data_IF_417006097914
#
_entry.id   IF_417006097914
#
_cell.length_a   1.000
_cell.length_b   1.000
_cell.length_c   1.000
_cell.angle_alpha   90.00
_cell.angle_beta   90.00
_cell.angle_gamma   90.00
#
_symmetry.space_group_name_H-M   'P 1'
#
loop_
_entity.id
_entity.type
_entity.pdbx_description
1 polymer ?
#
# COMPACT_ATOMS: atom_id res chain seq x y z
N UNK A 1 21.66 -0.32 -28.22
CA UNK A 1 20.06 0.71 -28.86
C UNK A 1 19.16 -0.34 -27.76
N UNK A 2 18.90 0.49 -26.52
CA UNK A 2 17.78 -0.24 -25.82
C UNK A 2 16.37 0.15 -26.49
N UNK A 3 15.45 -1.20 -26.82
CA UNK A 3 14.27 -1.23 -26.88
C UNK A 3 13.28 -0.24 -26.23
N UNK A 4 12.38 0.08 -26.52
CA UNK A 4 11.06 0.12 -25.43
C UNK A 4 10.01 -1.00 -25.66
N UNK A 5 9.88 -2.02 -25.38
CA UNK A 5 9.04 -2.71 -25.37
C UNK A 5 7.66 -2.26 -25.06
N UNK A 6 6.73 -2.55 -26.09
CA UNK A 6 5.19 -2.06 -25.95
C UNK A 6 4.45 -2.68 -24.43
N UNK A 7 3.61 -2.01 -24.02
CA UNK A 7 2.45 -2.25 -22.77
C UNK A 7 2.18 -3.31 -22.61
N UNK A 8 1.80 -3.78 -24.38
CA UNK A 8 1.12 -5.51 -24.37
C UNK A 8 2.52 -6.60 -24.01
N UNK A 9 3.72 -6.22 -24.47
CA UNK A 9 5.13 -7.32 -24.48
C UNK A 9 5.15 -7.14 -22.84
N UNK A 10 5.05 -6.07 -22.00
CA UNK A 10 5.20 -5.78 -20.76
C UNK A 10 4.38 -6.97 -19.71
N UNK A 11 3.01 -6.79 -20.45
CA UNK A 11 2.05 -7.20 -19.67
C UNK A 11 2.06 -8.56 -19.80
N UNK A 12 2.73 -9.80 -20.90
CA UNK A 12 2.60 -10.73 -21.33
C UNK A 12 3.60 -11.40 -20.46
N UNK A 13 4.95 -10.65 -20.48
CA UNK A 13 6.19 -10.91 -19.41
C UNK A 13 6.16 -10.91 -17.99
N UNK A 14 4.84 -10.13 -17.99
CA UNK A 14 4.78 -10.47 -16.06
C UNK A 14 3.91 -11.25 -15.99
N UNK A 15 3.20 -11.76 -16.45
CA UNK A 15 1.69 -12.81 -16.52
C UNK A 15 2.84 -14.04 -16.68
N UNK A 16 4.01 -14.51 -17.21
CA UNK A 16 4.51 -15.40 -17.57
C UNK A 16 5.41 -15.61 -16.72
N UNK A 17 6.13 -14.35 -15.97
CA UNK A 17 6.64 -13.98 -14.72
C UNK A 17 5.66 -14.71 -13.29
N UNK A 18 4.90 -14.38 -13.02
CA UNK A 18 3.90 -14.57 -12.60
C UNK A 18 3.53 -16.25 -12.48
N UNK A 19 3.47 -16.84 -13.51
CA UNK A 19 2.89 -17.96 -13.80
C UNK A 19 3.82 -19.23 -12.87
N UNK A 20 5.34 -18.84 -13.62
CA UNK A 20 6.37 -19.47 -12.85
C UNK A 20 6.58 -19.51 -11.41
N UNK A 21 5.99 -17.96 -10.71
CA UNK A 21 6.02 -18.23 -9.24
C UNK A 21 4.84 -18.42 -8.59
N UNK A 22 4.01 -18.87 -8.73
CA UNK A 22 3.03 -19.05 -8.38
C UNK A 22 2.99 -20.56 -7.27
N UNK A 23 3.45 -21.30 -8.54
CA UNK A 23 3.42 -22.84 -7.73
C UNK A 23 4.73 -22.50 -6.55
N UNK A 24 5.82 -21.44 -6.85
CA UNK A 24 6.57 -21.29 -5.68
C UNK A 24 6.16 -21.35 -4.51
N UNK A 25 5.49 -20.08 -4.73
CA UNK A 25 4.85 -18.89 -3.37
C UNK A 25 3.81 -19.89 -2.16
N UNK A 26 2.93 -20.68 -3.37
CA UNK A 26 1.98 -21.81 -3.08
C UNK A 26 2.68 -22.78 -2.38
N UNK A 27 3.45 -23.48 -2.89
CA UNK A 27 4.03 -24.35 -1.95
C UNK A 27 5.05 -24.23 -1.20
N UNK A 28 5.41 -22.87 -0.55
CA UNK A 28 6.63 -22.44 0.33
C UNK A 28 5.72 -22.08 1.50
N UNK A 29 6.58 -22.35 2.78
CA UNK A 29 6.00 -21.74 4.21
C UNK A 29 5.89 -20.23 4.42
N UNK A 30 6.23 -19.31 3.78
CA UNK A 30 6.48 -18.76 3.56
C UNK A 30 5.03 -17.91 3.25
N UNK A 31 4.50 -18.37 3.05
CA UNK A 31 2.71 -17.62 2.80
C UNK A 31 1.97 -19.34 3.56
N UNK A 32 1.66 -18.92 4.36
CA UNK A 32 0.94 -20.09 5.02
C UNK A 32 -0.46 -19.42 4.37
N UNK A 33 -0.38 -20.35 3.71
CA UNK A 33 -1.80 -20.40 2.97
C UNK A 33 -3.22 -21.27 3.76
N UNK A 34 -2.80 -22.13 4.39
CA UNK A 34 -3.73 -23.12 5.13
C UNK A 34 -3.93 -22.06 6.34
N UNK A 35 -2.68 -21.49 7.12
CA UNK A 35 -3.07 -20.92 8.23
C UNK A 35 -4.34 -19.69 7.75
N UNK A 36 -3.72 -19.08 6.47
CA UNK A 36 -4.62 -18.08 6.46
C UNK A 36 -6.16 -18.02 6.08
N UNK A 37 -6.77 -19.50 5.59
CA UNK A 37 -7.49 -19.80 5.24
C UNK A 37 -8.43 -20.42 6.33
N UNK A 38 -7.81 -20.79 7.46
CA UNK A 38 -8.55 -21.09 9.13
C UNK A 38 -8.50 -19.87 9.51
N UNK A 39 -8.04 -18.36 9.09
CA UNK A 39 -8.52 -17.38 10.02
C UNK A 39 -6.95 -16.65 10.62
N UNK A 40 -6.25 -17.36 10.20
CA UNK A 40 -4.90 -16.63 10.79
C UNK A 40 -4.31 -15.29 10.51
N UNK A 41 -3.99 -14.35 11.74
CA UNK A 41 -3.77 -12.98 11.02
C UNK A 41 -2.30 -13.32 10.48
N UNK A 42 -2.03 -12.94 9.39
CA UNK A 42 -0.90 -12.75 8.68
C UNK A 42 -0.23 -11.44 8.04
N UNK A 43 -0.85 -10.36 8.76
CA UNK A 43 -0.30 -9.29 9.10
C UNK A 43 0.54 -8.82 10.05
N UNK A 44 2.28 -8.35 10.25
CA UNK A 44 2.85 -8.06 11.63
C UNK A 44 2.10 -6.95 12.28
N UNK A 45 2.43 -7.00 13.55
CA UNK A 45 1.37 -5.54 14.28
C UNK A 45 1.79 -4.00 13.79
N UNK A 46 2.86 -4.01 13.00
CA UNK A 46 2.90 -2.49 12.27
C UNK A 46 1.95 -2.44 11.09
N UNK A 47 1.88 -3.53 10.91
CA UNK A 47 0.92 -3.66 9.64
C UNK A 47 -0.62 -3.29 10.27
N UNK A 48 -0.75 -3.93 11.22
CA UNK A 48 -2.51 -3.98 11.74
C UNK A 48 -1.97 -2.67 12.62
N UNK A 49 -1.30 -1.63 13.41
CA UNK A 49 -1.64 -0.61 13.95
C UNK A 49 -1.71 0.55 12.14
N UNK A 50 -2.58 0.34 12.19
CA UNK A 50 -3.64 0.89 10.47
C UNK A 50 -4.01 2.65 11.00
N UNK A 51 -4.16 3.07 10.20
CA UNK A 51 -5.14 4.48 9.93
C UNK A 51 -5.99 4.53 11.28
N UNK A 52 -6.96 3.44 11.53
CA UNK A 52 -7.85 3.10 12.46
C UNK A 52 -6.85 3.78 13.80
N UNK A 53 -6.06 2.73 14.05
CA UNK A 53 -5.46 3.30 15.77
C UNK A 53 -5.11 4.28 16.25
N UNK A 54 -4.62 5.13 14.84
CA UNK A 54 -4.42 6.60 14.70
C UNK A 54 -5.25 7.45 15.25
N UNK A 55 -6.28 7.23 14.43
CA UNK A 55 -7.25 8.07 14.39
C UNK A 55 -8.11 7.71 15.87
N UNK A 56 -8.35 6.64 16.76
CA UNK A 56 -8.64 6.24 17.47
C UNK A 56 -8.06 6.98 18.58
N UNK A 57 -6.76 6.95 18.65
CA UNK A 57 -6.01 7.53 19.77
C UNK A 57 -6.19 8.69 19.73
N UNK A 58 -5.94 9.76 18.80
CA UNK A 58 -6.41 10.91 18.65
C UNK A 58 -7.68 11.44 18.91
N UNK A 59 -8.72 10.95 18.80
CA UNK A 59 -10.07 10.78 19.20
C UNK A 59 -10.23 10.78 20.45
N UNK A 60 -9.56 9.58 21.14
CA UNK A 60 -9.32 9.39 22.16
C UNK A 60 -8.62 10.03 23.49
N UNK A 61 -7.88 10.91 22.99
CA UNK A 61 -7.41 12.06 24.04
C UNK A 61 -7.75 12.93 24.35
N UNK A 62 -9.36 13.23 23.44
CA UNK A 62 -10.05 14.22 23.70
C UNK A 62 -9.88 15.18 22.67
N UNK A 63 -9.79 15.36 21.70
CA UNK A 63 -8.86 15.95 20.56
C UNK A 63 -11.05 15.62 19.61
N UNK A 64 -11.20 16.62 18.71
CA UNK A 64 -11.89 16.61 17.75
C UNK A 64 -11.12 16.38 16.37
N UNK A 65 -11.55 15.10 15.66
CA UNK A 65 -10.72 15.10 14.23
C UNK A 65 -11.47 16.15 13.33
N UNK A 66 -10.91 16.69 12.12
CA UNK A 66 -11.65 17.92 11.68
C UNK A 66 -11.36 17.22 10.42
N UNK A 67 -10.26 16.43 10.03
CA UNK A 67 -9.96 15.64 8.77
C UNK A 67 -9.62 14.35 9.17
N UNK A 68 -9.26 13.96 7.84
CA UNK A 68 -8.13 12.57 7.59
C UNK A 68 -8.38 12.80 6.46
N UNK A 69 -7.41 13.02 5.76
CA UNK A 69 -6.85 12.49 3.81
C UNK A 69 -6.20 11.58 3.51
N UNK A 70 -6.22 10.99 2.77
CA UNK A 70 -5.29 9.67 2.02
C UNK A 70 -4.70 10.63 0.77
N UNK A 71 -4.03 10.05 0.37
CA UNK A 71 -3.06 10.35 -0.61
C UNK A 71 -2.34 9.22 -1.48
N UNK A 72 -2.60 9.27 -2.62
CA UNK A 72 -2.23 7.87 -3.95
C UNK A 72 -0.66 8.67 -4.00
N UNK A 73 0.32 9.45 -3.14
CA UNK A 73 1.61 9.91 -3.43
C UNK A 73 2.10 10.03 -2.32
N UNK A 74 3.46 10.11 -2.72
CA UNK A 74 4.13 10.17 -1.38
C UNK A 74 5.80 11.29 -2.21
N UNK A 75 6.18 12.17 -1.42
CA UNK A 75 7.19 12.86 -1.74
C UNK A 75 8.85 12.37 -1.89
N UNK A 76 8.61 10.92 -2.03
CA UNK A 76 10.19 9.89 -1.95
C UNK A 76 9.75 8.79 -2.79
N UNK A 77 11.00 7.92 -3.55
CA UNK A 77 10.81 7.16 -4.13
C UNK A 77 10.81 5.47 -3.56
N UNK A 78 9.68 5.44 -2.26
CA UNK A 78 9.72 4.39 -1.54
C UNK A 78 9.98 2.87 -2.30
N UNK A 79 9.38 2.93 -3.52
CA UNK A 79 8.86 1.61 -4.24
C UNK A 79 9.46 1.41 -5.36
N UNK A 80 10.08 0.92 -5.95
CA UNK A 80 10.32 0.21 -7.55
C UNK A 80 9.41 0.59 -8.65
N UNK A 81 7.89 0.40 -8.05
CA UNK A 81 7.17 0.42 -8.80
C UNK A 81 6.86 1.65 -9.07
N UNK A 82 6.83 2.96 -8.62
CA UNK A 82 6.38 4.07 -8.74
C UNK A 82 7.03 4.86 -9.57
N UNK A 83 6.16 5.73 -10.40
CA UNK A 83 6.68 6.78 -11.00
C UNK A 83 6.85 7.97 -10.86
N UNK A 84 7.12 8.94 -11.60
CA UNK A 84 7.09 10.33 -10.99
C UNK A 84 6.35 11.15 -12.21
N UNK A 85 6.00 12.51 -11.72
CA UNK A 85 5.94 13.48 -12.93
C UNK A 85 6.17 14.64 -12.16
N UNK A 86 7.49 14.93 -11.92
CA UNK A 86 7.56 15.92 -10.97
C UNK A 86 8.13 15.25 -9.63
N UNK A 87 7.56 16.55 -8.43
CA UNK A 87 8.03 16.47 -7.36
C UNK A 87 7.35 15.00 -6.28
N UNK A 88 6.23 14.53 -7.40
CA UNK A 88 5.49 13.28 -6.32
C UNK A 88 5.64 12.01 -7.10
N UNK A 89 5.80 10.75 -6.11
CA UNK A 89 5.81 9.53 -6.80
C UNK A 89 4.29 8.79 -6.43
N UNK A 90 4.29 7.88 -7.70
CA UNK A 90 2.61 7.43 -7.85
C UNK A 90 2.67 6.23 -8.41
N UNK A 91 1.71 5.30 -8.10
CA UNK A 91 1.65 4.03 -9.44
C UNK A 91 1.39 4.37 -10.70
N UNK A 92 1.65 4.18 -11.43
CA UNK A 92 1.61 3.73 -13.13
C UNK A 92 -0.04 4.00 -13.04
N UNK A 93 -0.51 5.15 -13.77
CA UNK A 93 -2.20 5.91 -13.82
C UNK A 93 -3.06 5.72 -12.77
N UNK A 94 -2.09 6.08 -11.46
CA UNK A 94 -3.45 6.20 -10.11
C UNK A 94 -3.95 4.55 -10.27
N UNK A 95 -2.52 3.13 -10.86
CA UNK A 95 -3.55 2.31 -11.16
C UNK A 95 -3.70 1.39 -9.72
N UNK A 96 -3.51 1.86 -8.83
CA UNK A 96 -3.72 1.20 -7.39
C UNK A 96 -4.18 1.88 -6.46
N UNK A 97 -5.63 2.13 -6.09
CA UNK A 97 -6.08 3.04 -5.16
C UNK A 97 -5.70 2.59 -3.73
N UNK A 98 -4.43 2.35 -2.89
CA UNK A 98 -3.37 2.11 -2.16
C UNK A 98 -3.43 3.83 -1.45
N UNK A 99 -3.61 3.99 -0.71
CA UNK A 99 -3.06 5.52 0.14
C UNK A 99 -1.80 5.30 -0.10
N UNK A 100 -0.68 6.03 -0.27
CA UNK A 100 0.35 5.51 -0.15
C UNK A 100 1.22 6.53 1.98
N UNK A 101 0.20 7.37 1.31
CA UNK A 101 0.06 8.64 2.72
C UNK A 101 -1.23 8.74 3.50
N UNK A 102 -1.31 9.34 4.83
CA UNK A 102 -2.34 10.35 4.87
C UNK A 102 -2.07 11.54 5.65
N UNK A 103 -2.97 12.18 5.57
CA UNK A 103 -2.68 13.70 6.71
C UNK A 103 -3.57 13.52 7.95
N UNK A 104 -3.90 13.40 8.62
CA UNK A 104 -4.74 13.99 10.11
C UNK A 104 -4.85 15.83 10.53
N UNK A 105 -5.90 16.15 11.11
CA UNK A 105 -5.63 17.17 11.45
C UNK A 105 -6.95 17.30 12.74
N UNK A 106 -6.23 17.82 13.83
CA UNK A 106 -7.42 17.97 15.29
C UNK A 106 -7.28 18.83 16.08
N UNK A 107 -8.49 19.43 16.79
CA UNK A 107 -8.36 20.40 17.00
C UNK A 107 -9.18 20.32 18.76
N UNK A 108 -7.81 20.64 19.78
CA UNK A 108 -8.76 20.98 21.23
C UNK A 108 -10.15 21.80 21.51
N UNK A 109 -11.22 21.16 22.03
CA UNK A 109 -12.48 21.49 22.65
C UNK A 109 -11.86 22.71 22.98
N UNK A 110 -12.93 23.89 22.77
CA UNK A 110 -13.27 25.20 23.06
C UNK A 110 -13.03 25.22 25.13
N UNK A 111 -12.35 25.71 25.22
CA UNK A 111 -12.65 25.69 27.20
C UNK A 111 -13.72 26.40 27.00
#
# INVERSE_FOLDING_TARGET
>A
MSGTSSVTELVEDNRRHWDERVPINTASSFYDLDGFRTGAEDLDQFQLDELGDVISAVAGSGLRIEFVHEHDTIPFPRYGALVTDGTRFHYLDHSARLPLMYSLAATAPAR
#
